data_IF_694126835178
#
_entry.id   IF_694126835178
#
_cell.length_a   1.000
_cell.length_b   1.000
_cell.length_c   1.000
_cell.angle_alpha   90.00
_cell.angle_beta   90.00
_cell.angle_gamma   90.00
#
_symmetry.space_group_name_H-M   'P 1'
#
loop_
_entity.id
_entity.type
_entity.pdbx_description
1 polymer ?
#
# COMPACT_ATOMS: atom_id res chain seq x y z
N UNK A 1 26.65 7.28 11.43
CA UNK A 1 26.87 9.18 11.48
C UNK A 1 28.27 9.35 12.12
N UNK A 2 28.74 8.78 12.85
CA UNK A 2 30.14 8.64 12.98
C UNK A 2 31.15 8.80 11.90
N UNK A 3 30.99 8.39 11.17
CA UNK A 3 32.34 8.44 10.07
C UNK A 3 32.01 9.78 9.43
N UNK A 4 30.81 10.22 9.13
CA UNK A 4 30.33 11.63 8.14
C UNK A 4 31.16 12.64 9.51
N UNK A 5 30.58 12.49 10.91
CA UNK A 5 30.66 13.68 11.67
C UNK A 5 32.30 13.59 11.57
N UNK A 6 32.90 12.38 11.62
CA UNK A 6 34.68 12.37 11.50
C UNK A 6 35.45 13.23 10.41
N UNK A 7 34.26 13.46 9.51
CA UNK A 7 34.77 13.76 7.90
C UNK A 7 34.28 15.47 7.82
N UNK A 8 33.61 16.39 8.56
CA UNK A 8 32.86 17.36 8.58
C UNK A 8 31.53 17.29 7.24
N UNK A 9 31.08 15.96 6.94
CA UNK A 9 30.06 16.27 6.44
C UNK A 9 28.68 16.26 6.71
N UNK A 10 27.72 17.27 6.51
CA UNK A 10 26.28 17.22 7.21
C UNK A 10 25.86 15.65 6.85
N UNK A 11 24.94 15.76 7.86
CA UNK A 11 24.21 14.45 7.68
C UNK A 11 22.82 14.69 7.61
N UNK A 12 21.83 14.38 6.30
CA UNK A 12 20.10 14.75 6.27
C UNK A 12 19.63 13.34 6.19
N UNK A 13 18.66 13.32 6.19
CA UNK A 13 17.74 12.47 6.32
C UNK A 13 16.62 12.41 5.53
N UNK A 14 16.36 11.36 4.45
CA UNK A 14 15.39 11.55 3.22
C UNK A 14 14.26 10.34 3.82
N UNK A 15 13.29 11.16 4.18
CA UNK A 15 12.84 9.96 4.98
C UNK A 15 11.30 9.64 3.82
N UNK A 16 11.00 8.76 3.44
CA UNK A 16 10.15 8.39 2.16
C UNK A 16 8.88 7.88 2.64
N UNK A 17 8.17 8.00 3.95
CA UNK A 17 6.94 7.70 4.49
C UNK A 17 6.39 9.33 4.77
N UNK A 18 4.73 9.00 4.26
CA UNK A 18 4.20 10.43 4.99
C UNK A 18 4.41 11.16 6.76
N UNK A 19 3.89 12.74 6.55
CA UNK A 19 4.52 12.95 7.36
C UNK A 19 3.66 12.73 8.92
N UNK A 20 2.53 11.96 8.18
CA UNK A 20 1.69 11.41 9.76
C UNK A 20 2.69 10.13 10.16
N UNK A 21 3.47 9.59 9.10
CA UNK A 21 4.24 8.95 10.31
C UNK A 21 5.55 9.11 11.09
N UNK A 22 6.09 9.85 10.31
CA UNK A 22 7.11 10.71 11.08
C UNK A 22 6.72 11.17 12.23
N UNK A 23 5.51 12.00 12.01
CA UNK A 23 4.95 12.48 13.34
C UNK A 23 4.65 11.23 14.47
N UNK A 24 4.07 10.35 14.10
CA UNK A 24 4.00 8.93 15.28
C UNK A 24 5.33 8.70 15.77
N UNK A 25 6.42 8.81 14.89
CA UNK A 25 8.16 8.35 15.44
C UNK A 25 8.54 9.30 16.06
N UNK A 26 8.39 11.01 16.05
CA UNK A 26 8.53 11.71 16.70
C UNK A 26 7.85 11.86 18.41
N UNK A 27 6.93 11.29 17.98
CA UNK A 27 5.63 11.40 19.76
C UNK A 27 5.88 9.60 20.15
N UNK A 28 6.66 9.26 19.59
CA UNK A 28 6.90 7.24 20.10
C UNK A 28 7.62 7.58 21.59
N UNK A 29 8.26 8.22 21.84
CA UNK A 29 9.04 8.44 23.36
C UNK A 29 8.41 8.68 24.18
N UNK A 30 7.21 9.97 23.92
CA UNK A 30 6.53 9.82 24.78
C UNK A 30 5.39 9.13 24.92
N UNK A 31 4.84 8.11 23.77
CA UNK A 31 4.19 7.34 24.03
C UNK A 31 4.55 5.78 24.83
N UNK A 32 5.89 5.89 24.53
CA UNK A 32 6.17 4.26 25.51
C UNK A 32 6.80 4.82 26.91
N UNK A 33 6.59 6.13 27.29
CA UNK A 33 6.51 6.59 28.38
C UNK A 33 5.42 6.79 29.15
N UNK A 34 4.48 6.68 28.70
CA UNK A 34 2.59 6.91 28.81
C UNK A 34 2.09 5.76 28.93
N UNK A 35 2.73 4.77 29.00
CA UNK A 35 2.11 3.42 28.03
C UNK A 35 3.24 2.40 28.40
N UNK A 36 2.55 0.99 29.79
CA UNK A 36 3.63 0.08 29.64
C UNK A 36 2.95 -0.94 29.01
N UNK A 37 3.94 -1.65 28.48
CA UNK A 37 3.29 -2.93 27.41
C UNK A 37 3.69 -2.82 25.75
N UNK A 38 3.06 -4.04 24.38
CA UNK A 38 3.40 -3.40 23.41
C UNK A 38 1.73 -3.15 23.11
N UNK A 39 1.98 -2.00 21.96
CA UNK A 39 0.74 -1.41 21.48
C UNK A 39 0.27 -2.71 20.81
N UNK A 40 -0.08 -3.64 20.19
CA UNK A 40 -0.24 -4.68 20.04
C UNK A 40 -1.47 -5.31 20.95
N UNK A 41 -1.24 -5.19 22.00
CA UNK A 41 -1.84 -5.72 23.59
C UNK A 41 -2.79 -4.77 24.12
N UNK A 42 -3.16 -3.57 23.71
CA UNK A 42 -3.46 -2.44 24.40
C UNK A 42 -4.82 -2.52 23.65
N UNK A 43 -5.38 -2.84 22.66
CA UNK A 43 -6.44 -2.34 21.90
C UNK A 43 -7.14 -1.09 22.41
N UNK A 44 -6.61 0.00 21.78
CA UNK A 44 -7.12 1.36 22.12
C UNK A 44 -6.53 2.50 21.13
N UNK A 45 -7.28 3.63 21.25
CA UNK A 45 -6.74 4.76 20.15
C UNK A 45 -5.82 4.98 20.89
N UNK A 46 -4.95 5.87 19.62
CA UNK A 46 -3.53 6.60 20.52
C UNK A 46 -4.57 7.87 19.54
N UNK A 47 -4.06 9.23 20.14
CA UNK A 47 -4.18 10.44 19.67
C UNK A 47 -3.08 11.46 19.73
N UNK A 48 -2.74 11.69 18.14
CA UNK A 48 -1.25 12.43 17.81
C UNK A 48 -1.59 13.53 17.32
N UNK A 49 -1.20 14.87 18.15
CA UNK A 49 -1.49 16.23 17.11
C UNK A 49 -1.55 16.29 15.80
N UNK A 50 -3.03 16.35 15.22
CA UNK A 50 -2.79 16.56 14.01
C UNK A 50 -3.75 15.38 13.45
N UNK A 51 -3.07 14.61 13.84
CA UNK A 51 -4.16 13.05 12.97
C UNK A 51 -5.26 12.47 13.99
N UNK A 52 -6.04 12.07 12.84
CA UNK A 52 -6.98 11.39 13.40
C UNK A 52 -6.38 9.92 14.65
N UNK A 53 -8.13 9.99 15.29
CA UNK A 53 -7.62 8.46 16.27
C UNK A 53 -6.87 7.54 15.65
N UNK A 54 -5.73 6.64 16.36
CA UNK A 54 -5.30 5.98 15.32
C UNK A 54 -5.39 4.25 16.16
N UNK A 55 -5.83 3.68 15.60
CA UNK A 55 -5.87 2.16 16.66
C UNK A 55 -4.53 1.22 16.87
N UNK A 56 -4.50 0.97 17.97
CA UNK A 56 -2.96 1.13 18.43
C UNK A 56 -2.40 -1.04 17.76
N UNK A 57 -3.73 -1.25 16.70
CA UNK A 57 -3.61 -2.44 16.17
C UNK A 57 -2.99 -1.99 15.11
N UNK A 58 -2.94 -0.36 14.37
CA UNK A 58 -2.49 0.11 13.08
C UNK A 58 -1.27 1.34 12.87
N UNK A 59 -0.79 1.15 14.30
CA UNK A 59 0.31 2.30 14.45
C UNK A 59 1.22 1.46 13.36
N UNK A 60 2.83 2.22 13.19
CA UNK A 60 3.40 1.31 12.48
C UNK A 60 4.01 0.01 12.95
N UNK A 61 4.55 -1.36 12.08
CA UNK A 61 5.07 -2.19 12.63
C UNK A 61 6.15 -2.38 13.82
N UNK A 62 7.46 -1.11 13.70
CA UNK A 62 8.22 -1.24 13.84
C UNK A 62 7.62 -0.65 15.64
N UNK A 63 6.90 -0.09 15.72
CA UNK A 63 5.87 0.35 17.59
C UNK A 63 5.32 -0.90 17.91
N UNK A 64 4.55 -1.76 17.31
CA UNK A 64 4.31 -2.97 17.40
C UNK A 64 4.38 -3.25 18.73
N UNK A 65 5.83 -4.05 18.98
CA UNK A 65 6.62 -4.86 19.49
C UNK A 65 8.11 -3.96 20.21
N UNK A 66 7.66 -3.91 21.57
CA UNK A 66 8.62 -2.94 22.45
C UNK A 66 10.15 -3.72 22.30
N UNK A 67 9.84 -4.86 22.64
CA UNK A 67 11.02 -5.51 22.40
C UNK A 67 11.86 -6.17 20.72
N UNK A 68 11.19 -5.56 20.26
CA UNK A 68 11.41 -5.80 18.37
C UNK A 68 12.69 -4.88 17.86
N UNK A 69 14.46 -4.81 17.81
CA UNK A 69 15.05 -4.55 17.15
C UNK A 69 15.10 -4.87 15.98
N UNK A 70 14.55 -3.87 15.17
CA UNK A 70 14.31 -4.03 13.56
C UNK A 70 15.50 -4.48 12.89
N UNK A 71 15.89 -5.68 12.62
CA UNK A 71 16.30 -5.56 11.05
C UNK A 71 15.70 -6.70 10.13
N UNK A 72 14.82 -6.93 9.23
CA UNK A 72 14.60 -7.48 8.53
C UNK A 72 13.34 -7.21 7.59
N UNK A 73 13.58 -6.52 6.23
CA UNK A 73 12.54 -7.12 5.44
C UNK A 73 12.70 -8.84 5.08
N UNK A 74 11.72 -9.49 5.41
CA UNK A 74 11.04 -10.93 5.02
C UNK A 74 12.24 -11.68 6.40
N UNK A 75 10.96 -12.95 6.69
CA UNK A 75 11.46 -13.86 7.30
C UNK A 75 11.81 -15.22 6.04
N UNK A 76 13.59 -15.06 5.95
CA UNK A 76 14.26 -16.32 5.82
C UNK A 76 13.92 -17.53 6.23
N UNK A 77 12.87 -18.25 6.31
CA UNK A 77 12.72 -19.20 6.41
C UNK A 77 13.35 -20.39 5.61
N UNK A 78 14.49 -21.49 6.33
CA UNK A 78 15.25 -21.80 5.64
C UNK A 78 14.57 -23.67 5.76
N UNK A 79 13.18 -23.33 5.31
CA UNK A 79 12.36 -24.60 4.83
C UNK A 79 12.62 -25.07 3.48
N UNK A 80 12.27 -26.28 3.04
CA UNK A 80 12.16 -27.00 2.03
C UNK A 80 10.99 -28.10 1.35
N UNK A 81 10.24 -28.14 0.47
CA UNK A 81 8.93 -28.50 0.83
C UNK A 81 8.73 -30.01 0.80
N UNK A 82 9.77 -30.90 1.20
CA UNK A 82 9.68 -32.10 1.44
C UNK A 82 9.83 -32.42 3.10
N UNK A 83 10.41 -30.95 3.54
CA UNK A 83 10.41 -31.16 5.25
C UNK A 83 9.00 -31.02 5.97
N UNK A 84 8.30 -29.84 5.26
CA UNK A 84 7.03 -28.88 5.49
C UNK A 84 5.80 -28.99 4.68
N UNK A 85 5.66 -30.32 4.29
CA UNK A 85 4.40 -29.85 3.10
C UNK A 85 3.11 -29.24 3.46
N UNK A 86 2.68 -29.14 4.52
CA UNK A 86 1.55 -28.81 5.13
C UNK A 86 1.48 -27.31 5.34
N UNK A 87 2.50 -26.76 5.95
CA UNK A 87 2.87 -24.81 5.67
C UNK A 87 2.73 -24.44 5.02
N UNK A 88 3.50 -24.92 3.60
CA UNK A 88 3.68 -24.88 2.31
C UNK A 88 2.68 -24.70 1.42
N UNK A 89 1.60 -26.08 1.42
CA UNK A 89 0.47 -26.26 0.70
C UNK A 89 -0.54 -25.02 1.72
N UNK A 90 -0.35 -24.94 2.80
CA UNK A 90 -1.20 -23.67 3.56
C UNK A 90 -1.35 -22.64 3.26
N UNK A 91 0.09 -21.94 2.90
CA UNK A 91 0.36 -20.77 2.35
C UNK A 91 -0.18 -20.32 1.39
N UNK A 92 0.29 -21.18 -0.16
CA UNK A 92 -0.36 -21.50 -1.47
C UNK A 92 -1.70 -21.61 -1.52
N UNK A 93 -2.83 -22.55 -0.58
CA UNK A 93 -4.10 -22.38 -0.58
C UNK A 93 -4.72 -21.36 -0.14
N UNK A 94 -4.09 -20.74 1.12
CA UNK A 94 -4.25 -19.13 1.56
C UNK A 94 -4.44 -17.94 0.23
N UNK A 95 -2.76 -17.46 -0.86
CA UNK A 95 -2.58 -17.33 -1.76
C UNK A 95 -3.93 -17.57 -2.63
N UNK A 96 -4.11 -18.55 -3.07
CA UNK A 96 -5.01 -18.63 -4.35
C UNK A 96 -6.57 -18.63 -3.88
N UNK A 97 -6.95 -18.53 -2.62
CA UNK A 97 -8.20 -17.93 -2.37
C UNK A 97 -8.18 -16.54 -2.67
N UNK A 98 -7.17 -15.83 -1.63
CA UNK A 98 -7.35 -14.54 -2.12
C UNK A 98 -7.73 -13.84 -3.42
N UNK A 99 -6.60 -14.97 -4.18
CA UNK A 99 -6.32 -14.15 -5.85
C UNK A 99 -7.85 -15.06 -6.52
N UNK A 100 -8.96 -15.97 -6.08
CA UNK A 100 -10.09 -16.07 -6.69
C UNK A 100 -11.03 -15.26 -6.00
N UNK A 101 -11.20 -14.69 -4.96
CA UNK A 101 -11.82 -13.64 -4.21
C UNK A 101 -11.75 -12.53 -5.02
N UNK A 102 -10.22 -12.18 -5.37
CA UNK A 102 -10.20 -10.79 -6.06
C UNK A 102 -11.03 -11.00 -7.81
N UNK A 103 -10.29 -11.91 -8.10
CA UNK A 103 -10.76 -12.34 -9.50
C UNK A 103 -12.50 -12.27 -9.30
N UNK A 104 -13.19 -12.97 -8.65
CA UNK A 104 -14.53 -13.25 -8.43
C UNK A 104 -15.15 -11.66 -8.28
N UNK A 105 -14.76 -11.11 -7.91
CA UNK A 105 -14.85 -9.41 -7.38
C UNK A 105 -15.39 -8.39 -8.52
N UNK A 106 -13.61 -8.78 -9.36
CA UNK A 106 -13.28 -7.78 -10.36
C UNK A 106 -14.84 -8.44 -11.14
N UNK A 107 -14.65 -9.59 -11.76
CA UNK A 107 -15.61 -10.32 -12.52
C UNK A 107 -17.26 -9.71 -12.36
N UNK A 108 -17.66 -9.62 -11.38
CA UNK A 108 -18.73 -9.41 -10.40
C UNK A 108 -19.48 -7.48 -10.49
N UNK A 109 -18.25 -7.50 -10.55
CA UNK A 109 -18.40 -5.47 -10.65
C UNK A 109 -18.62 -5.23 -11.71
N UNK A 110 -18.65 -5.33 -13.35
CA UNK A 110 -18.69 -5.68 -14.51
C UNK A 110 -17.90 -4.42 -14.90
N UNK A 111 -17.26 -3.87 -14.03
CA UNK A 111 -16.10 -2.59 -14.58
C UNK A 111 -14.94 -3.14 -15.29
N UNK A 112 -14.46 -1.88 -16.21
CA UNK A 112 -13.05 -2.49 -16.98
C UNK A 112 -12.21 -2.64 -15.98
N UNK A 113 -11.67 -3.68 -15.90
CA UNK A 113 -10.12 -3.69 -15.12
C UNK A 113 -8.99 -3.60 -15.71
N UNK A 114 -7.51 -3.70 -15.34
CA UNK A 114 -6.23 -3.78 -15.46
C UNK A 114 -5.65 -4.26 -14.26
N UNK A 115 -5.11 -5.53 -14.05
CA UNK A 115 -4.73 -6.33 -12.85
C UNK A 115 -3.56 -6.35 -12.54
N UNK A 116 -2.43 -6.44 -11.82
CA UNK A 116 -1.22 -6.68 -12.16
C UNK A 116 -0.98 -7.31 -10.82
N UNK A 117 -0.59 -9.12 -11.77
CA UNK A 117 -0.78 -10.08 -10.38
C UNK A 117 1.00 -10.02 -10.33
N UNK A 118 1.22 -10.01 -9.15
CA UNK A 118 2.95 -10.23 -8.64
C UNK A 118 2.92 -11.17 -7.73
N UNK A 119 3.76 -12.35 -8.65
CA UNK A 119 3.97 -13.40 -8.54
C UNK A 119 5.27 -13.66 -7.51
N UNK A 120 5.80 -13.81 -5.78
CA UNK A 120 6.41 -14.45 -5.65
C UNK A 120 6.38 -14.62 -3.77
N UNK A 121 6.46 -15.57 -3.48
CA UNK A 121 7.97 -16.47 -3.53
C UNK A 121 8.12 -18.13 -3.37
N UNK A 122 6.65 -18.53 -3.17
CA UNK A 122 6.79 -20.49 -3.41
C UNK A 122 6.59 -20.99 -4.83
N UNK A 123 7.60 -21.07 -5.87
CA UNK A 123 7.72 -21.86 -6.99
C UNK A 123 8.66 -23.29 -6.65
N UNK A 124 8.48 -24.38 -6.53
CA UNK A 124 9.09 -25.20 -6.10
C UNK A 124 10.23 -25.19 -6.67
N UNK A 125 11.43 -26.12 -6.26
CA UNK A 125 12.87 -26.25 -6.54
C UNK A 125 12.85 -26.53 -8.19
N UNK A 126 11.89 -27.42 -8.59
CA UNK A 126 11.75 -27.83 -10.09
C UNK A 126 10.91 -26.86 -10.47
N UNK A 127 10.07 -26.02 -10.56
CA UNK A 127 9.86 -24.89 -10.91
C UNK A 127 10.49 -23.58 -11.30
N UNK A 128 11.94 -23.58 -10.65
CA UNK A 128 13.28 -22.72 -10.65
C UNK A 128 13.77 -22.96 -11.88
N UNK A 129 13.41 -23.67 -13.11
CA UNK A 129 14.35 -24.06 -14.13
C UNK A 129 12.84 -23.08 -14.77
N UNK A 130 11.93 -23.22 -14.71
CA UNK A 130 10.84 -22.30 -15.27
C UNK A 130 10.56 -20.97 -15.52
N UNK A 131 11.43 -20.31 -16.30
CA UNK A 131 11.54 -18.90 -16.36
C UNK A 131 10.27 -18.14 -15.95
N UNK A 132 10.20 -17.00 -14.97
CA UNK A 132 8.94 -16.76 -14.14
C UNK A 132 7.60 -16.13 -14.93
N UNK A 133 8.18 -16.36 -16.50
CA UNK A 133 7.18 -15.87 -17.58
C UNK A 133 6.22 -16.83 -17.83
N UNK A 134 6.85 -18.18 -17.16
CA UNK A 134 5.78 -19.51 -17.68
C UNK A 134 4.82 -20.22 -16.62
N UNK A 135 4.80 -18.75 -15.49
CA UNK A 135 3.67 -19.14 -14.48
C UNK A 135 2.04 -18.88 -14.85
N UNK A 136 1.29 -20.49 -15.20
CA UNK A 136 0.15 -20.06 -15.91
C UNK A 136 -1.09 -19.34 -15.30
N UNK A 137 -1.40 -18.19 -15.93
CA UNK A 137 -2.52 -17.40 -15.66
C UNK A 137 -3.38 -18.20 -14.92
N UNK A 138 -3.64 -19.32 -15.77
CA UNK A 138 -5.27 -20.46 -15.94
C UNK A 138 -4.94 -21.20 -14.42
N UNK A 139 -3.57 -21.20 -13.99
CA UNK A 139 -3.84 -22.48 -12.60
C UNK A 139 -4.03 -21.26 -11.34
N UNK A 140 -3.77 -19.90 -11.72
CA UNK A 140 -3.77 -19.24 -10.20
C UNK A 140 -5.56 -18.56 -10.14
N UNK A 141 -5.67 -18.39 -11.20
CA UNK A 141 -7.72 -17.91 -11.21
C UNK A 141 -8.47 -18.92 -11.91
N UNK A 142 -9.87 -18.50 -11.26
CA UNK A 142 -10.66 -19.41 -11.65
C UNK A 142 -11.12 -19.82 -12.77
N UNK A 143 -11.52 -20.78 -13.01
CA UNK A 143 -11.29 -21.29 -14.56
C UNK A 143 -12.28 -20.99 -15.47
N UNK A 144 -11.92 -20.04 -16.65
CA UNK A 144 -12.22 -19.64 -17.66
C UNK A 144 -12.63 -18.03 -17.36
N UNK A 145 -11.94 -17.57 -16.23
CA UNK A 145 -12.08 -16.44 -16.00
C UNK A 145 -11.63 -15.35 -16.66
N UNK A 146 -10.30 -15.37 -17.37
CA UNK A 146 -9.90 -15.00 -18.67
C UNK A 146 -11.03 -14.67 -19.70
N UNK A 147 -11.55 -15.57 -20.14
CA UNK A 147 -12.32 -15.74 -21.29
C UNK A 147 -13.51 -14.84 -21.03
N UNK A 148 -14.27 -15.40 -19.24
CA UNK A 148 -15.26 -14.34 -19.28
C UNK A 148 -15.76 -13.00 -19.28
N UNK A 149 -13.86 -12.54 -18.81
CA UNK A 149 -13.41 -10.74 -18.73
C UNK A 149 -13.08 -10.89 -20.02
N UNK A 150 -12.62 -11.12 -21.15
CA UNK A 150 -11.59 -10.85 -22.32
C UNK A 150 -12.08 -9.85 -22.75
N UNK A 151 -13.16 -9.26 -22.92
CA UNK A 151 -13.63 -7.80 -23.55
C UNK A 151 -14.09 -6.66 -22.36
N UNK A 152 -13.20 -6.34 -20.91
CA UNK A 152 -13.15 -5.59 -20.05
C UNK A 152 -12.08 -6.07 -19.06
N UNK A 153 -10.88 -6.93 -19.05
CA UNK A 153 -10.05 -7.11 -18.04
C UNK A 153 -9.39 -7.50 -18.74
N UNK A 154 -8.00 -7.23 -18.62
CA UNK A 154 -6.32 -7.30 -18.48
C UNK A 154 -5.57 -7.97 -17.09
N UNK A 155 -5.01 -9.09 -17.39
CA UNK A 155 -4.64 -9.66 -16.43
C UNK A 155 -2.84 -9.54 -16.68
N UNK A 156 -1.75 -8.49 -16.14
CA UNK A 156 -0.48 -8.30 -16.43
C UNK A 156 0.18 -9.56 -15.47
N UNK A 157 1.16 -10.46 -15.65
CA UNK A 157 2.19 -10.70 -14.31
C UNK A 157 3.03 -9.73 -14.29
N UNK A 158 3.67 -9.92 -13.59
CA UNK A 158 4.78 -9.07 -12.85
C UNK A 158 4.83 -7.67 -12.27
N UNK A 159 4.52 -6.90 -13.63
CA UNK A 159 4.83 -5.58 -13.46
C UNK A 159 3.85 -4.83 -14.76
N UNK A 160 3.61 -4.05 -14.70
CA UNK A 160 3.06 -3.08 -15.40
C UNK A 160 3.67 -1.21 -15.21
N UNK A 161 3.92 -0.23 -16.19
CA UNK A 161 4.43 0.56 -16.29
C UNK A 161 3.27 1.68 -15.13
N UNK A 162 3.31 1.58 -13.75
CA UNK A 162 2.43 1.92 -12.43
C UNK A 162 2.06 3.35 -12.61
N UNK A 163 3.18 4.72 -13.53
CA UNK A 163 2.96 5.80 -13.35
C UNK A 163 2.27 5.83 -14.81
N UNK A 164 2.75 5.52 -15.95
CA UNK A 164 2.01 5.65 -17.13
C UNK A 164 0.61 5.26 -16.93
N UNK A 165 0.27 3.95 -16.24
CA UNK A 165 -1.16 3.40 -16.33
C UNK A 165 -2.08 4.59 -15.49
N UNK A 166 -1.72 5.24 -14.16
CA UNK A 166 -2.72 6.15 -13.53
C UNK A 166 -2.34 7.49 -14.18
N UNK A 167 -1.45 7.52 -15.47
CA UNK A 167 -1.46 8.92 -15.88
C UNK A 167 -2.85 8.51 -17.58
N UNK A 168 -3.30 7.49 -17.15
CA UNK A 168 -3.81 7.38 -18.67
C UNK A 168 -5.24 7.62 -18.91
N UNK A 169 -6.08 8.50 -19.38
CA UNK A 169 -7.55 8.87 -19.39
C UNK A 169 -8.24 8.25 -18.63
N UNK A 170 -8.25 6.60 -19.29
CA UNK A 170 -9.15 5.61 -19.44
C UNK A 170 -9.16 4.71 -17.51
N UNK A 171 -8.19 5.16 -16.32
CA UNK A 171 -8.20 5.24 -15.09
C UNK A 171 -8.89 5.86 -14.42
N UNK A 172 -9.93 5.06 -13.92
CA UNK A 172 -10.68 6.02 -13.14
C UNK A 172 -10.69 5.68 -12.10
N UNK A 173 -10.10 4.90 -11.40
CA UNK A 173 -9.68 4.56 -10.14
C UNK A 173 -8.61 3.58 -9.59
N UNK A 174 -7.93 3.23 -8.81
CA UNK A 174 -6.69 2.40 -8.53
C UNK A 174 -7.38 2.21 -6.96
N UNK A 175 -7.23 0.58 -6.66
CA UNK A 175 -7.39 -0.46 -5.64
C UNK A 175 -5.68 -0.16 -5.40
N UNK A 176 -5.15 0.27 -3.77
CA UNK A 176 -3.70 0.05 -3.48
C UNK A 176 -3.34 -0.34 -2.60
N UNK A 177 -2.35 -0.59 -2.04
CA UNK A 177 -1.74 -1.49 -0.52
C UNK A 177 -1.36 -0.10 0.27
N UNK A 178 -1.50 1.02 -0.44
CA UNK A 178 -1.48 2.27 0.43
C UNK A 178 0.44 2.57 1.42
N UNK A 179 1.40 2.08 0.17
CA UNK A 179 2.74 2.30 0.16
C UNK A 179 2.47 3.64 -0.45
N UNK A 180 3.29 4.25 0.50
CA UNK A 180 2.94 6.02 0.14
C UNK A 180 3.67 6.49 -1.34
N UNK A 181 4.59 5.47 -1.85
CA UNK A 181 4.61 6.09 -3.54
C UNK A 181 4.05 5.87 -4.27
N UNK A 182 3.42 4.69 -4.10
CA UNK A 182 1.95 4.70 -4.77
C UNK A 182 0.61 5.81 -4.46
N UNK A 183 0.66 6.15 -3.28
CA UNK A 183 -0.11 7.24 -2.85
C UNK A 183 -0.05 8.13 -3.77
N UNK A 184 1.22 8.90 -3.57
CA UNK A 184 1.56 9.94 -4.61
C UNK A 184 1.76 9.71 -5.40
N UNK A 185 2.18 8.86 -6.28
CA UNK A 185 1.67 8.80 -7.83
C UNK A 185 -0.04 8.99 -8.27
N UNK A 186 -0.49 7.89 -7.48
CA UNK A 186 -2.15 8.45 -7.77
C UNK A 186 -2.65 9.75 -7.22
N UNK A 187 -2.47 10.39 -6.36
CA UNK A 187 -2.43 11.41 -5.78
C UNK A 187 -2.36 12.95 -7.14
N UNK A 188 -1.06 12.87 -7.29
CA UNK A 188 -0.46 13.46 -8.97
C UNK A 188 -0.61 13.32 -10.11
N UNK A 189 -1.42 11.83 -10.51
CA UNK A 189 -2.18 11.67 -11.59
C UNK A 189 -3.70 12.43 -11.29
N UNK A 190 -4.21 12.37 -10.21
CA UNK A 190 -5.71 12.79 -9.98
C UNK A 190 -7.05 11.68 -10.03
N UNK A 191 -6.12 10.36 -9.60
CA UNK A 191 -7.08 8.90 -9.37
C UNK A 191 -7.64 8.58 -8.24
N UNK A 192 -8.38 8.68 -7.47
CA UNK A 192 -8.95 8.17 -6.51
C UNK A 192 -8.48 6.58 -6.58
N UNK A 193 -9.17 6.51 -5.23
CA UNK A 193 -8.25 5.45 -4.42
C UNK A 193 -8.94 3.89 -4.14
N UNK A 194 -9.03 2.87 -3.58
CA UNK A 194 -9.38 2.02 -2.66
C UNK A 194 -8.34 1.52 -1.98
N UNK A 195 -8.00 1.67 -0.43
CA UNK A 195 -7.43 1.42 0.33
C UNK A 195 -7.38 0.32 1.03
N UNK A 196 -6.33 -0.42 0.54
CA UNK A 196 -6.41 -2.25 0.87
C UNK A 196 -4.78 -2.74 1.30
N UNK A 197 -4.53 -2.11 2.73
CA UNK A 197 -2.89 -2.18 3.44
C UNK A 197 -2.47 -3.64 3.40
N UNK A 198 -1.06 -3.77 3.43
CA UNK A 198 -1.36 -5.09 3.85
C UNK A 198 -0.14 -5.31 4.73
N UNK A 199 1.23 -4.34 5.08
CA UNK A 199 2.42 -4.43 5.94
C UNK A 199 2.79 -2.89 6.26
N UNK A 200 3.96 -3.12 6.98
CA UNK A 200 4.53 -1.46 7.61
C UNK A 200 3.51 -0.67 8.06
N UNK A 201 3.50 0.65 7.74
CA UNK A 201 2.72 2.02 8.32
C UNK A 201 1.71 1.82 6.92
N UNK A 202 1.19 1.14 5.93
CA UNK A 202 0.05 1.30 5.13
C UNK A 202 -0.84 1.36 6.04
N UNK A 203 -1.69 0.55 7.22
CA UNK A 203 -2.80 0.89 7.85
C UNK A 203 -2.85 2.14 8.05
N UNK A 204 -2.12 2.90 8.69
CA UNK A 204 -1.68 4.12 8.99
C UNK A 204 -1.85 4.96 7.67
N UNK A 205 -1.42 5.05 6.76
CA UNK A 205 -1.46 5.48 5.73
C UNK A 205 -2.95 5.22 5.36
N UNK A 206 -3.76 4.30 5.19
CA UNK A 206 -4.95 4.30 4.52
C UNK A 206 -5.73 5.26 5.85
N UNK A 207 -6.19 5.07 7.38
CA UNK A 207 -6.37 6.02 8.08
C UNK A 207 -6.17 7.29 7.71
N UNK A 208 -5.30 8.02 7.54
CA UNK A 208 -4.95 9.28 6.87
C UNK A 208 -5.99 9.50 5.65
N UNK A 209 -5.63 8.69 4.78
CA UNK A 209 -5.70 9.02 3.38
C UNK A 209 -7.68 8.89 3.03
N UNK A 210 -8.07 7.81 4.09
CA UNK A 210 -9.33 7.73 4.22
C UNK A 210 -10.47 9.43 4.94
N UNK A 211 -9.63 9.51 6.46
CA UNK A 211 -10.36 10.28 6.75
C UNK A 211 -9.67 12.04 7.02
N UNK A 212 -8.83 12.25 6.91
CA UNK A 212 -8.23 13.48 6.65
C UNK A 212 -8.21 14.19 5.19
N UNK A 213 -7.60 12.99 4.03
CA UNK A 213 -7.07 13.38 2.97
C UNK A 213 -8.31 13.67 2.04
N UNK A 214 -9.24 12.84 2.64
CA UNK A 214 -10.52 12.09 1.63
C UNK A 214 -10.44 11.65 0.42
N UNK A 215 -9.70 10.55 -0.15
CA UNK A 215 -8.53 10.72 -1.33
C UNK A 215 -9.42 8.75 -1.17
N UNK A 216 -9.78 8.22 -0.45
CA UNK A 216 -10.15 7.04 -0.53
C UNK A 216 -11.31 6.24 -0.21
N UNK A 217 -11.95 5.03 -0.79
CA UNK A 217 -12.54 4.00 -0.15
C UNK A 217 -12.06 3.27 0.69
N UNK A 218 -12.34 3.06 2.21
CA UNK A 218 -11.74 1.89 2.85
C UNK A 218 -11.60 0.46 1.92
N UNK A 219 -10.98 -0.56 1.96
CA UNK A 219 -11.23 -2.21 1.79
C UNK A 219 -11.47 -2.32 3.55
N UNK A 220 -12.97 -2.94 3.64
CA UNK A 220 -12.84 -3.87 5.12
C UNK A 220 -12.79 -5.17 5.00
N UNK A 221 -11.87 -5.45 5.77
CA UNK A 221 -11.47 -6.63 6.26
C UNK A 221 -12.21 -7.66 6.54
N UNK A 222 -12.49 -9.03 6.12
CA UNK A 222 -13.44 -9.67 7.75
C UNK A 222 -12.16 -10.21 8.32
N UNK A 223 -12.62 -11.29 9.46
CA UNK A 223 -11.34 -11.44 10.57
C UNK A 223 -10.49 -12.16 10.01
N UNK A 224 -9.49 -12.23 10.15
CA UNK A 224 -8.25 -12.66 9.69
C UNK A 224 -7.79 -12.13 8.40
N UNK A 225 -7.88 -10.78 8.23
CA UNK A 225 -7.24 -9.85 7.02
C UNK A 225 -7.51 -10.96 5.75
N UNK A 226 -9.30 -11.46 5.59
CA UNK A 226 -9.91 -11.59 4.26
C UNK A 226 -10.99 -10.76 3.70
N UNK A 227 -10.46 -10.77 2.43
CA UNK A 227 -12.05 -9.87 1.87
C UNK A 227 -12.81 -10.38 0.77
N UNK A 228 -13.97 -11.01 0.84
CA UNK A 228 -14.89 -11.67 0.37
C UNK A 228 -15.01 -10.72 -0.85
N UNK A 229 -15.17 -11.56 -2.40
CA UNK A 229 -15.73 -10.77 -3.38
C UNK A 229 -17.21 -9.75 -3.28
N UNK A 230 -17.63 -10.19 -2.82
CA UNK A 230 -18.66 -9.09 -2.81
C UNK A 230 -18.24 -7.74 -2.24
N UNK A 231 -17.47 -7.94 -1.45
CA UNK A 231 -16.60 -6.36 -0.80
C UNK A 231 -15.92 -5.92 -1.91
N UNK A 232 -15.22 -6.22 -2.50
CA UNK A 232 -14.52 -6.41 -3.47
C UNK A 232 -15.26 -5.61 -4.35
N UNK A 233 -16.56 -6.23 -5.27
CA UNK A 233 -17.31 -5.83 -5.76
C UNK A 233 -18.12 -4.36 -5.55
N UNK A 234 -18.23 -4.71 -4.05
CA UNK A 234 -18.66 -3.42 -3.61
C UNK A 234 -18.38 -1.95 -3.70
N UNK A 235 -16.84 -1.85 -3.44
CA UNK A 235 -15.99 -1.04 -3.04
C UNK A 235 -15.64 -0.27 -4.30
N UNK A 236 -15.53 -1.69 -5.38
CA UNK A 236 -14.90 -1.60 -7.03
C UNK A 236 -16.53 -0.21 -7.44
N UNK A 237 -17.53 -0.86 -7.48
CA UNK A 237 -18.82 -0.46 -7.42
C UNK A 237 -19.17 1.13 -6.97
N UNK A 238 -18.90 1.46 -5.41
CA UNK A 238 -18.82 2.23 -4.90
C UNK A 238 -17.84 3.18 -5.66
N UNK A 239 -16.88 3.24 -5.70
CA UNK A 239 -15.87 4.27 -6.25
C UNK A 239 -16.32 4.45 -7.29
N UNK A 240 -16.70 3.94 -7.90
CA UNK A 240 -16.69 3.98 -9.90
C UNK A 240 -18.04 4.62 -10.33
N UNK A 241 -19.29 4.52 -9.57
CA UNK A 241 -20.78 5.09 -9.44
C UNK A 241 -21.52 5.82 -8.97
N UNK A 242 -21.00 5.74 -7.74
CA UNK A 242 -21.66 6.85 -6.30
C UNK A 242 -21.35 7.83 -6.39
N UNK A 243 -22.30 8.65 -5.39
CA UNK A 243 -22.05 10.00 -5.23
C UNK A 243 -20.80 10.26 -4.16
N UNK A 244 -20.58 9.47 -3.97
CA UNK A 244 -19.46 9.42 -2.27
C UNK A 244 -18.15 9.44 -3.57
N UNK A 245 -17.97 8.19 -4.34
CA UNK A 245 -16.54 8.28 -5.82
C UNK A 245 -16.86 9.66 -6.24
N UNK A 246 -18.04 10.02 -7.18
CA UNK A 246 -17.88 11.12 -7.42
C UNK A 246 -16.99 12.28 -6.29
N UNK A 247 -17.53 12.66 -5.19
CA UNK A 247 -16.94 13.23 -4.24
C UNK A 247 -15.28 12.86 -4.21
N UNK A 248 -15.08 11.84 -4.16
CA UNK A 248 -13.78 11.56 -4.02
C UNK A 248 -12.79 12.03 -5.18
N UNK A 249 -13.17 11.66 -6.17
CA UNK A 249 -12.96 12.45 -7.68
C UNK A 249 -12.51 13.31 -7.70
N UNK A 250 -13.50 14.51 -7.67
CA UNK A 250 -13.63 16.27 -7.40
C UNK A 250 -12.22 16.83 -6.15
N UNK A 251 -12.22 15.97 -4.65
CA UNK A 251 -10.98 15.91 -3.92
C UNK A 251 -9.63 15.33 -4.61
N UNK A 252 -9.61 14.29 -5.16
CA UNK A 252 -8.28 14.23 -6.01
C UNK A 252 -7.88 14.80 -6.98
N UNK A 253 -8.89 15.42 -7.82
CA UNK A 253 -8.17 16.82 -8.44
C UNK A 253 -8.04 17.71 -8.38
N UNK A 254 -8.57 18.40 -7.22
CA UNK A 254 -7.64 19.08 -6.29
C UNK A 254 -6.49 18.88 -5.60
N UNK A 255 -6.58 17.60 -5.32
CA UNK A 255 -4.47 17.15 -4.86
C UNK A 255 -4.18 17.71 -5.71
N UNK A 256 -4.63 16.77 -7.42
CA UNK A 256 -3.62 16.96 -8.56
C UNK A 256 -2.74 18.42 -8.51
N UNK A 257 -3.79 19.58 -8.15
CA UNK A 257 -3.54 20.71 -8.51
C UNK A 257 -2.74 21.31 -7.73
N UNK A 258 -2.67 21.07 -6.36
CA UNK A 258 -2.00 21.01 -4.94
C UNK A 258 -0.50 20.52 -5.39
N UNK A 259 -0.48 19.33 -5.31
CA UNK A 259 0.73 18.59 -6.11
C UNK A 259 1.67 19.58 -6.89
N UNK A 260 0.86 19.77 -8.13
CA UNK A 260 1.79 20.48 -9.06
C UNK A 260 2.14 21.73 -8.72
N UNK A 261 1.10 22.56 -8.06
CA UNK A 261 1.77 24.17 -7.46
C UNK A 261 2.91 24.30 -6.35
N UNK A 262 2.71 22.76 -5.30
CA UNK A 262 3.69 22.93 -4.31
C UNK A 262 5.31 22.70 -5.24
N UNK A 263 5.15 22.12 -6.52
CA UNK A 263 6.76 22.21 -7.03
C UNK A 263 7.06 22.47 -8.08
N UNK A 264 6.22 23.34 -8.55
CA UNK A 264 6.10 24.48 -9.50
C UNK A 264 7.05 25.45 -9.00
N UNK A 265 7.96 26.15 -9.92
CA UNK A 265 8.61 27.20 -9.66
C UNK A 265 8.09 28.26 -8.78
N UNK A 266 8.40 28.33 -7.55
CA UNK A 266 7.56 29.25 -6.29
C UNK A 266 6.90 28.71 -5.56
N UNK A 267 6.64 27.30 -5.85
CA UNK A 267 5.82 26.24 -4.93
C UNK A 267 6.46 26.28 -3.27
N UNK A 268 5.72 25.84 -2.81
CA UNK A 268 6.02 25.52 -1.36
C UNK A 268 7.51 24.71 -1.48
N UNK A 269 7.50 23.35 -1.60
CA UNK A 269 8.20 21.62 -2.43
C UNK A 269 9.53 22.89 -2.78
N UNK A 270 9.16 23.58 -3.12
CA UNK A 270 10.28 24.11 -4.56
C UNK A 270 11.15 25.22 -3.98
N UNK A 271 10.59 26.14 -2.54
CA UNK A 271 11.03 27.16 -1.79
C UNK A 271 11.64 26.51 -0.93
N UNK A 272 11.21 25.34 -0.83
CA UNK A 272 11.51 24.40 0.67
C UNK A 272 12.95 24.05 0.28
N UNK A 273 13.04 22.92 -1.22
CA UNK A 273 14.13 22.72 -1.64
C UNK A 273 15.65 23.65 -1.84
N UNK A 274 15.07 24.79 -2.31
CA UNK A 274 15.87 25.93 -2.60
C UNK A 274 16.64 26.37 -1.75
N UNK A 275 15.67 26.28 -0.38
CA UNK A 275 16.54 26.82 0.97
C UNK A 275 17.61 25.69 1.26
N UNK A 276 17.08 24.92 1.60
CA UNK A 276 18.25 23.65 2.06
C UNK A 276 19.36 23.35 0.72
N UNK A 277 19.17 23.50 -0.37
CA UNK A 277 20.66 23.71 -0.96
C UNK A 277 21.63 24.88 -1.05
N UNK A 278 20.69 25.97 -0.50
CA UNK A 278 21.14 27.05 0.16
C UNK A 278 22.42 27.27 1.29
N UNK A 279 21.56 26.07 2.18
CA UNK A 279 22.87 25.66 3.31
C UNK A 279 24.08 24.59 2.95
N UNK A 280 23.71 24.21 1.92
CA UNK A 280 25.21 23.56 1.57
C UNK A 280 26.58 24.11 0.85
N UNK A 281 26.42 25.49 0.77
CA UNK A 281 27.06 26.17 -0.61
C UNK A 281 28.33 27.05 0.75
N UNK A 282 28.55 26.43 2.20
CA UNK A 282 29.22 26.85 2.89
C UNK A 282 30.43 26.32 2.95
#
# INVERSE_FOLDING_TARGET
MVAAKNLNIPVYYFFTSGACVLAAILYFPRLDQENQGSFKDMNKLIYLPGLPPIPTSDMPVATLDRNSRSYSDGIIINTFGSQEPKPVKAITDGLSKKLKEIAKGLELSRHRFLWVIRSQPTIKKEDLLVPPHLLDLNTLLPDGFLERTRHRGIVVNKWAPQVAVLNHKSVGGFVTHCGWNSVLEATCAGVPMVAWPLYAEQKMNRIVMVEEMKLALPMDEIEGGKVAAAQIEKRIRQLMESEEGNFIREVVKGRKEDAVRAVSKGGSSHVALAKLVECWDV
#
